data_IF_131893900104
#
_entry.id   IF_131893900104
#
_cell.length_a   1.000
_cell.length_b   1.000
_cell.length_c   1.000
_cell.angle_alpha   90.00
_cell.angle_beta   90.00
_cell.angle_gamma   90.00
#
_symmetry.space_group_name_H-M   'P 1'
#
loop_
_entity.id
_entity.type
_entity.pdbx_description
1 polymer ?
#
# COMPACT_ATOMS: atom_id res chain seq x y z
N UNK A 1 -4.23 -59.43 -14.94
CA UNK A 1 -5.42 -59.55 -15.89
C UNK A 1 -6.67 -60.70 -15.36
N UNK A 2 -7.67 -60.56 -16.04
CA UNK A 2 -8.92 -61.03 -15.22
C UNK A 2 -9.20 -60.31 -14.21
N UNK A 3 -10.55 -59.51 -14.62
CA UNK A 3 -11.95 -59.85 -15.04
C UNK A 3 -12.96 -59.70 -13.46
N UNK A 4 -13.67 -58.64 -13.44
CA UNK A 4 -14.82 -58.49 -12.61
C UNK A 4 -15.61 -59.07 -13.43
N UNK A 5 -16.83 -59.70 -12.35
CA UNK A 5 -18.20 -60.05 -12.96
C UNK A 5 -19.18 -58.85 -11.73
N UNK A 6 -20.28 -58.53 -12.71
CA UNK A 6 -21.02 -57.36 -12.66
C UNK A 6 -22.46 -58.39 -12.35
N UNK A 7 -23.13 -57.64 -11.38
CA UNK A 7 -25.08 -57.26 -11.33
C UNK A 7 -25.03 -56.68 -10.07
N UNK A 8 -26.24 -55.92 -9.92
CA UNK A 8 -27.50 -55.66 -10.14
C UNK A 8 -28.13 -56.11 -8.81
N UNK A 9 -28.93 -55.90 -8.01
CA UNK A 9 -30.18 -54.89 -8.61
C UNK A 9 -30.96 -54.64 -7.20
N UNK A 10 -31.93 -53.09 -7.09
CA UNK A 10 -32.64 -53.14 -6.19
C UNK A 10 -32.45 -52.46 -4.19
N UNK A 11 -33.12 -51.34 -4.44
CA UNK A 11 -34.11 -50.49 -3.96
C UNK A 11 -35.25 -50.93 -3.12
N UNK A 12 -35.54 -50.59 -1.88
CA UNK A 12 -36.37 -48.68 -2.12
C UNK A 12 -36.32 -48.47 -0.79
N UNK A 13 -37.07 -47.05 -0.52
CA UNK A 13 -37.26 -46.88 0.52
C UNK A 13 -36.42 -45.72 1.58
N UNK A 14 -36.48 -44.22 1.34
CA UNK A 14 -37.88 -43.27 1.17
C UNK A 14 -37.24 -41.71 2.14
N UNK A 15 -37.88 -40.69 2.02
CA UNK A 15 -37.80 -39.86 2.54
C UNK A 15 -36.91 -38.60 2.13
N UNK A 16 -37.35 -38.05 1.34
CA UNK A 16 -37.94 -36.56 1.28
C UNK A 16 -37.16 -35.92 1.71
N UNK A 17 -36.40 -34.61 0.29
CA UNK A 17 -36.65 -33.21 0.76
C UNK A 17 -36.18 -32.81 -0.47
N UNK A 18 -37.81 -31.76 -0.82
CA UNK A 18 -38.18 -31.40 -2.18
C UNK A 18 -37.08 -29.92 -2.48
N UNK A 19 -35.94 -29.94 -3.20
CA UNK A 19 -36.24 -29.14 -4.38
C UNK A 19 -37.03 -27.49 -4.54
N UNK A 20 -36.09 -26.52 -4.79
CA UNK A 20 -36.35 -25.60 -5.73
C UNK A 20 -35.21 -24.68 -6.18
N UNK A 21 -34.07 -25.16 -7.44
CA UNK A 21 -34.44 -24.49 -8.57
C UNK A 21 -34.86 -23.06 -7.99
N UNK A 22 -33.99 -22.06 -9.20
CA UNK A 22 -32.77 -21.46 -10.27
C UNK A 22 -32.75 -20.27 -9.70
N UNK A 23 -31.80 -19.47 -10.08
CA UNK A 23 -31.11 -19.77 -11.65
C UNK A 23 -29.50 -18.71 -11.55
N UNK A 24 -28.72 -19.44 -12.61
CA UNK A 24 -27.16 -18.67 -13.12
C UNK A 24 -27.97 -18.04 -13.87
N UNK A 25 -27.38 -16.51 -14.04
CA UNK A 25 -27.17 -15.51 -14.65
C UNK A 25 -26.33 -13.98 -14.13
N UNK A 26 -25.40 -13.14 -14.07
CA UNK A 26 -24.44 -13.47 -15.32
C UNK A 26 -22.64 -13.34 -14.29
N UNK A 27 -21.81 -13.79 -15.23
CA UNK A 27 -20.61 -13.54 -14.75
C UNK A 27 -20.05 -11.70 -15.14
N UNK A 28 -20.39 -11.01 -14.26
CA UNK A 28 -19.01 -9.84 -15.05
C UNK A 28 -17.71 -10.26 -14.32
N UNK A 29 -17.24 -10.88 -15.25
CA UNK A 29 -15.35 -11.02 -15.34
C UNK A 29 -15.46 -9.82 -16.39
N UNK A 30 -15.09 -8.63 -15.43
CA UNK A 30 -14.23 -7.51 -16.19
C UNK A 30 -13.22 -7.75 -16.92
N UNK A 31 -13.07 -7.95 -18.01
CA UNK A 31 -11.45 -7.96 -18.73
C UNK A 31 -10.72 -6.55 -18.84
N UNK A 32 -10.09 -6.36 -18.11
CA UNK A 32 -8.75 -5.33 -18.20
C UNK A 32 -8.53 -4.98 -19.44
N UNK A 33 -8.16 -3.20 -19.80
CA UNK A 33 -7.16 -2.48 -20.62
C UNK A 33 -6.87 -2.06 -20.39
N UNK A 34 -5.79 -2.17 -19.94
CA UNK A 34 -4.29 -1.10 -19.96
C UNK A 34 -4.01 -0.15 -20.69
N UNK A 35 -4.60 1.01 -21.69
CA UNK A 35 -3.75 1.27 -22.50
C UNK A 35 -3.10 2.83 -22.23
N UNK A 36 -2.20 2.62 -22.46
CA UNK A 36 -1.07 3.34 -22.08
C UNK A 36 -1.16 4.91 -22.73
N UNK A 37 -2.14 5.71 -22.18
CA UNK A 37 -1.78 7.32 -22.44
C UNK A 37 -0.98 7.95 -21.39
N UNK A 38 0.29 7.69 -21.27
CA UNK A 38 1.03 8.11 -20.50
C UNK A 38 1.56 9.79 -20.11
N UNK A 39 0.37 10.61 -19.91
CA UNK A 39 0.46 11.71 -20.31
C UNK A 39 -0.59 12.49 -19.63
N UNK A 40 -1.10 12.70 -18.31
CA UNK A 40 -2.28 13.53 -18.29
C UNK A 40 -3.51 13.14 -17.39
N UNK A 41 -3.60 11.45 -17.25
CA UNK A 41 -4.77 11.02 -16.74
C UNK A 41 -4.97 11.49 -15.56
N UNK A 42 -5.73 12.34 -14.98
CA UNK A 42 -5.64 12.47 -12.99
C UNK A 42 -7.13 11.81 -13.22
N UNK A 43 -6.76 11.46 -11.78
CA UNK A 43 -7.86 10.57 -11.45
C UNK A 43 -8.43 11.40 -9.99
N UNK A 44 -10.18 11.23 -9.49
CA UNK A 44 -10.78 11.91 -8.81
C UNK A 44 -10.95 10.70 -7.76
N UNK A 45 -10.33 11.17 -6.55
CA UNK A 45 -10.93 10.36 -4.68
C UNK A 45 -11.67 11.41 -3.94
N UNK A 46 -12.50 10.65 -3.30
CA UNK A 46 -12.99 11.46 -2.34
C UNK A 46 -12.38 10.60 -1.07
N UNK A 47 -12.45 11.30 -0.03
CA UNK A 47 -12.23 11.79 1.71
C UNK A 47 -12.73 11.62 2.42
N UNK A 48 -13.05 11.35 3.54
CA UNK A 48 -13.91 11.52 4.62
C UNK A 48 -12.73 12.08 5.45
N UNK A 49 -12.95 13.33 5.87
CA UNK A 49 -12.22 13.95 7.12
C UNK A 49 -12.75 14.15 8.17
N UNK A 50 -12.35 13.44 9.48
CA UNK A 50 -13.26 14.30 10.68
C UNK A 50 -13.04 15.59 10.82
N UNK A 51 -13.87 16.21 11.68
CA UNK A 51 -14.05 17.91 12.10
C UNK A 51 -12.87 18.19 12.20
N UNK A 52 -11.73 17.06 13.33
CA UNK A 52 -11.09 18.08 13.49
C UNK A 52 -9.54 18.07 12.83
N UNK A 53 -9.69 16.74 12.33
CA UNK A 53 -8.74 16.70 11.04
C UNK A 53 -8.76 17.86 9.98
N UNK A 54 -10.38 18.19 9.50
CA UNK A 54 -10.46 18.87 8.69
C UNK A 54 -9.97 20.55 9.03
N UNK A 55 -10.34 20.86 10.78
CA UNK A 55 -10.11 22.06 11.32
C UNK A 55 -8.54 22.37 10.92
N UNK A 56 -7.89 21.32 11.68
CA UNK A 56 -6.09 21.06 11.56
C UNK A 56 -5.80 21.29 9.70
N UNK A 57 -5.96 20.71 9.03
CA UNK A 57 -5.80 20.90 7.78
C UNK A 57 -6.08 22.60 6.78
N UNK A 58 -7.14 23.25 7.41
CA UNK A 58 -7.35 24.39 7.18
C UNK A 58 -6.35 25.53 7.49
N UNK A 59 -6.24 25.36 9.41
CA UNK A 59 -4.89 25.52 10.01
C UNK A 59 -3.55 25.70 8.85
N UNK A 60 -3.22 24.85 8.44
CA UNK A 60 -1.93 24.07 7.64
C UNK A 60 -1.76 24.70 6.37
N UNK A 61 -3.20 24.97 5.89
CA UNK A 61 -3.52 25.61 4.32
C UNK A 61 -3.51 27.03 4.32
N UNK A 62 -3.45 27.90 5.78
CA UNK A 62 -3.50 29.39 5.93
C UNK A 62 -2.02 29.65 6.35
N UNK A 63 -1.17 28.64 6.84
CA UNK A 63 0.27 28.85 6.71
C UNK A 63 0.79 29.00 5.81
N UNK A 64 0.92 27.87 5.02
CA UNK A 64 1.25 27.48 3.53
C UNK A 64 0.88 28.23 2.04
N UNK A 65 0.19 29.20 2.99
CA UNK A 65 -0.75 29.80 1.75
C UNK A 65 -1.23 28.90 0.93
N UNK A 66 -2.19 27.77 0.91
CA UNK A 66 -2.65 26.83 0.26
C UNK A 66 -4.25 27.01 -0.43
N UNK A 67 -4.23 27.43 -1.66
CA UNK A 67 -5.33 27.49 -2.28
C UNK A 67 -6.76 27.06 -2.05
N UNK A 68 -6.39 25.58 -1.99
CA UNK A 68 -7.57 24.54 -1.92
C UNK A 68 -7.06 23.46 -1.10
N UNK A 69 -8.24 22.84 -0.75
CA UNK A 69 -8.43 21.66 -0.01
C UNK A 69 -7.65 20.40 -0.83
N UNK A 70 -7.96 20.57 -2.11
CA UNK A 70 -7.48 19.35 -3.12
C UNK A 70 -5.98 19.70 -3.38
N UNK A 71 -5.27 20.99 -3.33
CA UNK A 71 -3.77 21.36 -3.80
C UNK A 71 -2.67 20.95 -1.71
N UNK A 72 -3.90 21.04 -1.20
CA UNK A 72 -3.35 20.42 0.50
C UNK A 72 -3.17 19.28 0.15
N UNK A 73 -4.36 18.37 0.09
CA UNK A 73 -3.99 17.19 -0.12
C UNK A 73 -3.09 16.36 -0.86
N UNK A 74 -2.93 16.86 -2.25
CA UNK A 74 -2.11 16.60 -3.26
C UNK A 74 -0.67 16.56 -2.66
N UNK A 75 -0.16 18.08 -2.01
CA UNK A 75 1.43 18.27 -1.74
C UNK A 75 1.24 17.31 -0.49
N UNK A 76 0.87 17.08 0.73
CA UNK A 76 0.57 16.00 2.04
C UNK A 76 0.66 15.22 1.17
N UNK A 77 -0.33 14.17 -0.09
CA UNK A 77 0.47 13.08 -0.58
C UNK A 77 2.07 13.04 -1.15
N UNK A 78 2.31 13.97 -2.10
CA UNK A 78 3.71 14.24 -2.78
C UNK A 78 4.69 14.25 -1.54
N UNK A 79 4.95 15.28 -0.28
CA UNK A 79 5.72 15.04 1.14
C UNK A 79 5.46 13.34 1.89
N UNK A 80 4.42 12.44 1.81
CA UNK A 80 4.57 11.08 2.13
C UNK A 80 5.08 10.25 1.46
N UNK A 81 5.06 10.80 -0.36
CA UNK A 81 5.69 9.64 -1.07
C UNK A 81 6.79 9.79 -1.04
N UNK A 82 7.56 10.85 -0.58
CA UNK A 82 8.94 11.19 -0.48
C UNK A 82 9.53 10.42 0.36
N UNK A 83 8.95 11.00 1.59
CA UNK A 83 9.41 10.13 2.91
C UNK A 83 9.65 8.20 3.02
N UNK A 84 8.03 7.71 2.02
CA UNK A 84 8.51 6.50 1.80
C UNK A 84 9.09 5.78 1.35
N UNK A 85 10.09 6.95 0.03
CA UNK A 85 11.24 6.14 -0.28
C UNK A 85 12.58 6.94 0.41
N UNK A 86 12.27 7.78 0.96
CA UNK A 86 13.70 8.03 2.00
C UNK A 86 13.57 6.55 2.99
N UNK A 87 12.55 6.11 3.62
CA UNK A 87 12.75 5.18 4.39
C UNK A 87 12.93 3.72 3.71
N UNK A 88 12.12 3.62 2.75
CA UNK A 88 13.09 2.22 1.77
C UNK A 88 14.83 2.38 1.16
N UNK A 89 15.12 3.59 0.84
CA UNK A 89 16.54 3.99 0.31
C UNK A 89 17.36 3.56 1.69
N UNK A 90 16.90 3.78 2.88
CA UNK A 90 17.33 3.40 4.29
C UNK A 90 17.60 1.94 4.76
N UNK A 91 16.17 1.21 4.17
CA UNK A 91 16.18 0.17 4.57
C UNK A 91 17.15 -0.76 3.52
N UNK A 92 17.33 -0.25 2.08
CA UNK A 92 18.33 -0.47 1.60
C UNK A 92 19.73 -0.91 1.91
N UNK A 93 20.14 0.18 2.57
CA UNK A 93 21.45 0.14 2.79
C UNK A 93 21.62 -0.42 4.19
N UNK A 94 20.84 -0.67 5.21
CA UNK A 94 20.75 -1.45 6.12
C UNK A 94 20.95 -2.65 5.75
N UNK A 95 19.92 -3.69 4.96
CA UNK A 95 19.67 -4.48 3.70
C UNK A 95 21.15 -5.39 3.32
N UNK A 96 21.58 -4.31 2.17
CA UNK A 96 22.95 -4.41 1.61
C UNK A 96 24.06 -4.61 3.31
N UNK A 97 24.32 -3.72 4.15
CA UNK A 97 25.02 -4.44 5.31
C UNK A 97 24.51 -4.91 6.42
N UNK A 98 23.60 -5.99 6.34
CA UNK A 98 23.14 -6.72 7.13
C UNK A 98 22.83 -6.32 8.17
N UNK A 99 22.00 -5.25 8.31
CA UNK A 99 22.15 -4.83 9.87
C UNK A 99 23.50 -3.79 10.24
N UNK A 100 24.45 -4.28 10.22
CA UNK A 100 25.71 -3.71 10.37
C UNK A 100 25.81 -2.36 10.29
N UNK A 101 27.15 -1.32 10.84
CA UNK A 101 27.19 -0.17 10.21
C UNK A 101 27.88 -0.10 9.13
N UNK A 102 28.44 1.05 8.28
CA UNK A 102 28.82 0.81 7.21
C UNK A 102 30.27 0.78 7.64
N UNK A 103 31.40 0.20 6.97
CA UNK A 103 32.47 0.61 7.55
C UNK A 103 33.63 1.91 7.35
N UNK A 104 34.09 1.99 7.97
CA UNK A 104 34.89 3.77 8.29
C UNK A 104 36.10 3.29 7.14
N UNK A 105 36.10 4.58 6.35
CA UNK A 105 37.01 4.77 5.13
C UNK A 105 38.47 5.00 5.49
N UNK A 106 39.69 4.18 5.15
CA UNK A 106 40.62 4.37 5.60
C UNK A 106 41.59 5.44 5.80
N UNK A 107 41.78 5.61 6.63
CA UNK A 107 42.15 6.66 7.20
C UNK A 107 41.56 8.25 7.65
N UNK A 108 39.94 7.81 8.10
CA UNK A 108 39.16 8.66 8.63
C UNK A 108 38.86 7.85 10.49
N UNK A 109 38.86 8.92 11.54
CA UNK A 109 38.61 8.53 12.64
C UNK A 109 37.08 9.01 12.88
N UNK A 110 36.54 7.98 12.89
CA UNK A 110 34.68 8.06 13.17
C UNK A 110 34.52 9.10 14.50
N UNK A 111 33.44 10.02 14.06
CA UNK A 111 33.33 10.79 14.58
C UNK A 111 32.55 10.68 16.37
N UNK A 112 33.24 11.13 17.21
CA UNK A 112 33.01 10.82 18.60
C UNK A 112 31.44 11.53 18.77
N UNK A 113 30.56 10.73 19.70
CA UNK A 113 28.99 11.50 20.41
C UNK A 113 29.30 12.81 20.60
N UNK A 114 30.28 13.47 21.24
CA UNK A 114 30.21 14.76 21.96
C UNK A 114 30.31 15.80 20.75
N UNK A 115 31.15 15.23 19.81
CA UNK A 115 31.19 16.15 18.15
C UNK A 115 29.97 15.74 17.47
N UNK A 116 28.88 14.79 17.87
CA UNK A 116 28.05 14.56 16.72
C UNK A 116 27.06 15.67 17.32
N UNK A 117 26.83 15.40 18.63
CA UNK A 117 25.85 16.35 19.25
C UNK A 117 25.96 17.83 19.02
N UNK A 118 27.49 18.28 19.21
CA UNK A 118 28.00 19.67 18.84
C UNK A 118 27.32 20.21 17.38
N UNK A 119 27.45 19.22 17.02
CA UNK A 119 27.30 19.60 15.44
C UNK A 119 24.83 19.88 15.36
N UNK A 120 24.73 18.83 15.95
CA UNK A 120 23.31 19.17 15.88
C UNK A 120 22.65 20.47 16.66
N UNK A 121 23.72 20.95 17.71
CA UNK A 121 23.56 22.01 18.24
C UNK A 121 23.54 23.36 17.21
N UNK A 122 24.03 23.42 15.81
CA UNK A 122 24.48 24.33 15.20
C UNK A 122 23.41 24.81 14.56
N UNK A 123 23.02 25.65 14.97
CA UNK A 123 21.82 26.15 13.50
C UNK A 123 22.59 26.83 12.81
N UNK A 124 22.12 26.74 11.07
CA UNK A 124 22.79 26.69 10.33
C UNK A 124 21.46 28.25 9.55
#
# INVERSE_FOLDING_TARGET
MGMTPKAEQKNLAEGAESKKRTSATAARTAPTRPTRGAGGATSVAQVRLRPDELADLRRVMRTLNLHSLSDALREGLRLLSREAAEVAAAQEIRDFYQGASAPTPVGVVPATADELAAADDTAW
#
